data_IF_744840527587
#
_entry.id   IF_744840527587
#
_cell.length_a   1.000
_cell.length_b   1.000
_cell.length_c   1.000
_cell.angle_alpha   90.00
_cell.angle_beta   90.00
_cell.angle_gamma   90.00
#
_symmetry.space_group_name_H-M   'P 1'
#
loop_
_entity.id
_entity.type
_entity.pdbx_description
1 polymer ?
#
# COMPACT_ATOMS: atom_id res chain seq x y z
N UNK A 1 2.54 16.30 -11.60
CA UNK A 1 3.97 15.58 -11.57
C UNK A 1 4.45 16.41 -12.91
N UNK A 2 6.37 16.80 -12.50
CA UNK A 2 6.53 16.55 -13.93
C UNK A 2 6.94 15.31 -14.08
N UNK A 3 7.09 15.71 -15.57
CA UNK A 3 7.23 14.13 -16.04
C UNK A 3 9.01 14.12 -16.53
N UNK A 4 10.01 15.33 -16.50
CA UNK A 4 10.92 15.19 -16.62
C UNK A 4 11.80 14.77 -14.64
N UNK A 5 10.61 14.97 -14.01
CA UNK A 5 10.90 14.91 -12.12
C UNK A 5 11.33 13.01 -12.24
N UNK A 6 10.18 12.27 -13.10
CA UNK A 6 10.24 11.43 -13.25
C UNK A 6 11.25 10.36 -13.78
N UNK A 7 11.64 10.73 -15.40
CA UNK A 7 12.59 10.52 -15.87
C UNK A 7 14.01 10.65 -15.39
N UNK A 8 13.59 11.41 -14.87
CA UNK A 8 15.60 11.67 -13.81
C UNK A 8 15.09 10.64 -12.84
N UNK A 9 14.44 10.34 -12.04
CA UNK A 9 14.32 9.50 -11.01
C UNK A 9 14.46 7.78 -11.19
N UNK A 10 14.11 7.83 -13.05
CA UNK A 10 13.91 6.61 -13.15
C UNK A 10 15.54 5.79 -14.16
N UNK A 11 15.84 7.38 -14.96
CA UNK A 11 17.40 6.90 -14.97
C UNK A 11 18.44 6.62 -14.22
N UNK A 12 18.33 7.46 -12.93
CA UNK A 12 19.15 7.22 -11.78
C UNK A 12 19.10 5.66 -11.28
N UNK A 13 17.64 4.95 -11.21
CA UNK A 13 17.48 3.83 -10.87
C UNK A 13 18.27 2.94 -12.23
N UNK A 14 17.88 3.19 -12.78
CA UNK A 14 18.28 2.52 -14.63
C UNK A 14 19.74 2.30 -14.18
N UNK A 15 20.66 2.74 -13.27
CA UNK A 15 21.78 2.80 -13.43
C UNK A 15 22.18 1.94 -12.10
N UNK A 16 21.00 1.57 -11.70
CA UNK A 16 21.84 0.62 -10.00
C UNK A 16 20.92 -0.27 -10.55
N UNK A 17 19.82 -0.83 -11.37
CA UNK A 17 19.62 -2.24 -11.36
C UNK A 17 19.63 -2.38 -12.78
N UNK A 18 19.65 -3.74 -13.36
CA UNK A 18 20.16 -4.14 -14.97
C UNK A 18 18.23 -4.84 -15.72
N UNK A 19 17.56 -4.62 -14.60
CA UNK A 19 16.25 -5.78 -14.91
C UNK A 19 15.11 -4.23 -14.72
N UNK A 20 13.90 -5.07 -15.22
CA UNK A 20 12.28 -4.36 -14.58
C UNK A 20 11.85 -5.31 -13.90
N UNK A 21 11.51 -4.96 -12.13
CA UNK A 21 10.82 -5.72 -11.37
C UNK A 21 9.34 -6.02 -12.04
N UNK A 22 8.97 -7.02 -11.92
CA UNK A 22 7.42 -7.74 -11.90
C UNK A 22 6.59 -6.45 -11.06
N UNK A 23 7.20 -6.81 -10.09
CA UNK A 23 5.73 -6.28 -8.41
C UNK A 23 6.38 -5.10 -7.96
N UNK A 24 5.92 -3.79 -7.75
CA UNK A 24 5.99 -2.67 -6.65
C UNK A 24 5.19 -3.52 -5.43
N UNK A 25 6.04 -3.72 -4.47
CA UNK A 25 5.48 -4.15 -3.17
C UNK A 25 5.89 -2.64 -1.85
N UNK A 26 4.52 -2.16 -1.49
CA UNK A 26 4.27 -1.20 -0.86
C UNK A 26 4.35 -1.63 0.92
N UNK A 27 5.45 -1.85 1.55
CA UNK A 27 5.54 -2.40 2.78
C UNK A 27 4.67 -1.33 3.73
N UNK A 28 3.61 -1.85 4.39
CA UNK A 28 2.88 -1.20 5.56
C UNK A 28 3.77 -1.56 6.52
N UNK A 29 3.27 -0.86 7.86
CA UNK A 29 3.72 -1.04 9.04
C UNK A 29 3.40 -2.67 9.89
N UNK A 30 4.93 -2.63 10.60
CA UNK A 30 5.20 -4.35 10.62
C UNK A 30 5.63 -5.38 9.72
N UNK A 31 5.50 -4.87 8.53
CA UNK A 31 5.80 -6.18 7.23
C UNK A 31 7.75 -5.65 6.83
N UNK A 32 7.71 -4.09 7.17
CA UNK A 32 9.48 -4.00 6.57
C UNK A 32 10.37 -4.65 6.89
N UNK A 33 10.29 -5.51 7.63
CA UNK A 33 11.53 -7.31 7.89
C UNK A 33 11.44 -7.61 6.43
N UNK A 34 10.02 -8.31 5.44
CA UNK A 34 10.20 -8.75 4.31
C UNK A 34 11.31 -8.60 3.04
N UNK A 35 11.47 -6.94 3.08
CA UNK A 35 12.06 -6.58 2.30
C UNK A 35 13.67 -7.30 2.45
N UNK A 36 14.24 -7.58 4.35
CA UNK A 36 15.20 -8.62 4.07
C UNK A 36 15.69 -9.21 3.78
N UNK A 37 14.41 -10.17 3.16
CA UNK A 37 14.64 -11.94 2.69
C UNK A 37 14.68 -11.47 1.41
N UNK A 38 14.75 -9.76 0.73
CA UNK A 38 15.33 -10.38 -0.49
C UNK A 38 16.58 -10.77 -1.11
N UNK A 39 16.94 -11.54 -2.15
CA UNK A 39 18.11 -12.24 -2.63
C UNK A 39 18.50 -11.53 -3.74
N UNK A 40 20.31 -11.58 -3.97
CA UNK A 40 20.51 -10.42 -4.92
C UNK A 40 20.34 -8.74 -4.81
N UNK A 41 19.94 -8.43 -3.06
CA UNK A 41 19.80 -7.27 -2.53
C UNK A 41 20.15 -6.12 -3.59
N UNK A 42 20.03 -4.97 -4.60
CA UNK A 42 20.42 -3.32 -4.58
C UNK A 42 19.33 -2.71 -3.71
N UNK A 43 19.78 -2.28 -2.65
CA UNK A 43 19.36 -1.27 -1.97
C UNK A 43 20.15 -0.03 -2.26
N UNK A 44 18.61 1.36 -2.24
CA UNK A 44 18.81 2.35 -2.50
C UNK A 44 18.30 3.27 -1.38
N UNK A 45 18.49 4.03 -0.99
CA UNK A 45 18.04 4.70 0.05
C UNK A 45 17.24 6.17 -0.79
N UNK A 46 16.02 6.81 -0.23
CA UNK A 46 15.54 7.74 -0.59
C UNK A 46 16.17 8.94 -1.03
N UNK A 47 16.98 9.23 0.55
CA UNK A 47 17.55 10.11 0.38
C UNK A 47 18.71 10.34 -1.09
N UNK A 48 19.41 9.19 -1.22
CA UNK A 48 20.24 9.09 -2.35
C UNK A 48 19.45 9.08 -3.90
N UNK A 49 18.46 9.25 -4.15
CA UNK A 49 17.72 9.44 -5.12
C UNK A 49 17.22 10.73 -5.82
N UNK A 50 18.20 11.44 -6.27
CA UNK A 50 17.58 12.78 -6.92
C UNK A 50 16.30 13.31 -7.12
N UNK A 51 15.81 14.59 -6.61
CA UNK A 51 14.49 15.16 -6.04
C UNK A 51 13.25 13.80 -6.22
N UNK A 52 13.81 13.00 -5.32
CA UNK A 52 13.02 12.37 -4.14
C UNK A 52 12.38 12.86 -2.78
N UNK A 53 11.69 11.94 -2.18
CA UNK A 53 11.23 12.41 -1.10
C UNK A 53 11.78 12.26 -0.10
N UNK A 54 11.50 11.90 1.52
CA UNK A 54 12.01 11.64 2.55
C UNK A 54 10.88 10.88 3.42
N UNK A 55 11.14 9.68 3.89
CA UNK A 55 9.98 9.23 5.21
C UNK A 55 10.75 10.03 6.14
N UNK A 56 9.76 10.77 7.03
CA UNK A 56 9.76 10.80 8.32
C UNK A 56 9.03 10.32 9.24
N UNK A 57 8.80 9.26 9.27
CA UNK A 57 7.32 8.78 10.27
C UNK A 57 8.79 6.90 10.94
N UNK A 58 8.52 7.28 12.24
CA UNK A 58 9.35 6.06 12.38
C UNK A 58 9.00 4.44 12.09
N UNK A 59 10.25 3.77 11.90
CA UNK A 59 9.52 2.26 11.46
C UNK A 59 9.87 2.13 9.99
N UNK A 60 9.92 3.59 9.04
CA UNK A 60 10.10 3.57 7.86
C UNK A 60 11.59 3.83 7.61
N UNK A 61 12.64 2.60 7.32
CA UNK A 61 13.58 2.78 6.39
C UNK A 61 13.66 3.60 5.63
N UNK A 62 13.03 4.35 4.87
CA UNK A 62 12.97 5.04 3.47
C UNK A 62 14.12 4.95 2.30
N UNK A 63 13.84 3.17 1.96
CA UNK A 63 14.56 2.53 0.73
C UNK A 63 13.82 1.86 -0.27
N UNK A 64 14.07 1.55 -1.43
CA UNK A 64 13.81 0.99 -2.46
C UNK A 64 14.86 -0.35 -2.03
N UNK A 65 14.37 -1.76 -1.96
CA UNK A 65 14.93 -2.94 -1.98
C UNK A 65 14.32 -3.90 -3.35
N UNK A 66 15.67 -3.49 -4.37
CA UNK A 66 15.13 -4.89 -5.60
C UNK A 66 16.15 -5.60 -5.45
N UNK A 67 15.13 -7.22 -5.41
CA UNK A 67 16.21 -7.87 -6.03
C UNK A 67 15.66 -9.12 -6.65
N UNK A 68 15.67 -10.27 -6.38
CA UNK A 68 14.75 -11.78 -6.20
C UNK A 68 14.20 -12.27 -5.33
N UNK A 69 13.15 -12.35 -4.99
CA UNK A 69 11.71 -12.96 -4.11
C UNK A 69 11.11 -13.75 -4.57
N UNK A 70 11.37 -14.90 -4.09
CA UNK A 70 10.17 -16.22 -4.28
C UNK A 70 10.23 -16.00 -5.92
N UNK A 71 10.96 -16.33 -6.68
CA UNK A 71 10.93 -16.28 -8.05
C UNK A 71 11.13 -15.45 -9.09
N UNK A 72 10.63 -14.28 -8.33
CA UNK A 72 10.40 -12.93 -8.58
C UNK A 72 11.14 -11.71 -9.02
N UNK A 73 11.28 -10.78 -10.07
CA UNK A 73 12.16 -9.48 -9.41
C UNK A 73 11.25 -8.80 -9.02
N UNK A 74 11.63 -8.06 -7.45
CA UNK A 74 10.76 -7.39 -6.83
C UNK A 74 11.48 -5.77 -6.99
N UNK A 75 10.69 -5.14 -6.63
CA UNK A 75 10.78 -3.37 -6.11
C UNK A 75 9.92 -3.47 -4.92
N UNK A 76 10.32 -3.51 -3.55
CA UNK A 76 9.62 -3.56 -2.25
C UNK A 76 10.08 -2.45 -1.78
N UNK A 77 9.03 -1.34 -1.26
CA UNK A 77 9.13 -0.10 -0.08
C UNK A 77 9.51 -0.15 0.91
N UNK A 78 10.66 0.14 1.56
CA UNK A 78 10.96 -0.36 2.68
C UNK A 78 10.55 0.93 3.93
N UNK A 79 9.13 1.23 3.69
CA UNK A 79 8.37 2.49 4.07
C UNK A 79 7.68 3.55 3.17
N UNK A 80 6.85 3.91 3.78
CA UNK A 80 6.20 4.62 2.10
C UNK A 80 5.57 6.45 2.88
N UNK A 81 5.10 7.22 1.93
CA UNK A 81 5.34 8.63 2.58
C UNK A 81 3.48 8.64 2.61
N UNK A 82 3.23 9.72 4.02
CA UNK A 82 1.58 9.55 3.71
C UNK A 82 1.55 11.44 3.64
N UNK A 83 0.54 11.59 3.53
CA UNK A 83 -0.36 12.89 3.47
C UNK A 83 -0.52 13.87 4.56
N UNK A 84 -0.87 12.98 5.82
CA UNK A 84 -0.45 13.81 7.10
C UNK A 84 1.14 14.30 7.21
N UNK A 85 2.20 13.87 6.78
CA UNK A 85 3.37 14.34 6.63
C UNK A 85 3.14 15.35 6.01
N UNK A 86 2.78 16.13 5.24
CA UNK A 86 3.05 17.37 5.02
C UNK A 86 3.41 17.11 3.44
N UNK A 87 3.55 16.00 2.78
CA UNK A 87 3.77 15.81 1.30
C UNK A 87 2.04 15.85 0.30
N UNK A 88 2.03 16.71 -0.62
CA UNK A 88 1.18 16.55 -1.64
C UNK A 88 0.41 15.21 -2.37
N UNK A 89 -0.67 14.68 -2.48
CA UNK A 89 -0.76 13.56 -3.07
C UNK A 89 0.16 13.16 -4.31
N UNK A 90 0.36 14.22 -4.84
CA UNK A 90 1.28 13.89 -6.17
C UNK A 90 2.79 13.09 -5.79
N UNK A 91 3.32 13.91 -4.80
CA UNK A 91 4.68 13.25 -3.79
C UNK A 91 4.22 12.18 -3.39
N UNK A 92 3.25 11.89 -2.95
CA UNK A 92 2.67 10.05 -2.18
C UNK A 92 3.16 9.13 -2.75
N UNK A 93 2.49 9.35 -4.13
CA UNK A 93 2.51 8.86 -4.97
C UNK A 93 3.65 8.76 -6.05
N UNK A 94 4.40 9.64 -6.16
CA UNK A 94 5.94 9.55 -6.80
C UNK A 94 6.14 7.84 -7.52
N UNK A 95 6.58 7.31 -6.00
CA UNK A 95 6.79 6.12 -6.24
C UNK A 95 6.24 5.01 -7.41
N UNK A 96 5.34 5.07 -7.45
CA UNK A 96 3.80 4.32 -8.09
C UNK A 96 4.43 4.97 -9.83
N UNK A 97 4.28 6.23 -10.39
CA UNK A 97 4.81 6.55 -11.30
C UNK A 97 6.29 6.66 -11.82
N UNK A 98 7.19 6.22 -11.16
CA UNK A 98 8.41 5.72 -11.14
C UNK A 98 8.63 4.28 -11.34
N UNK A 99 7.95 3.55 -10.53
CA UNK A 99 7.66 2.11 -10.86
C UNK A 99 7.27 1.56 -12.22
N UNK A 100 5.73 2.16 -12.73
CA UNK A 100 5.26 2.12 -13.71
C UNK A 100 5.92 2.58 -15.22
N UNK A 101 6.66 3.60 -14.97
CA UNK A 101 7.69 4.15 -16.06
C UNK A 101 9.22 3.44 -16.01
N UNK A 102 9.36 2.71 -15.40
CA UNK A 102 10.66 1.93 -15.11
C UNK A 102 9.73 0.46 -15.79
N UNK A 103 8.27 0.12 -15.93
CA UNK A 103 7.74 -0.68 -16.79
C UNK A 103 6.80 -1.76 -15.96
N UNK A 104 6.88 -1.62 -14.44
CA UNK A 104 6.83 -2.24 -13.45
C UNK A 104 4.87 -2.25 -14.22
N UNK A 105 4.73 -3.53 -14.02
CA UNK A 105 3.20 -3.51 -14.13
C UNK A 105 1.99 -4.64 -12.66
N UNK A 106 2.68 -4.61 -11.65
CA UNK A 106 2.17 -5.03 -10.53
C UNK A 106 1.96 -4.24 -9.48
N UNK A 107 1.53 -3.89 -8.53
CA UNK A 107 1.55 -3.31 -7.18
C UNK A 107 0.67 -4.13 -5.85
N UNK A 108 1.22 -4.81 -5.32
CA UNK A 108 0.77 -4.80 -3.76
C UNK A 108 0.77 -3.87 -2.65
N UNK A 109 0.05 -2.94 -2.33
CA UNK A 109 -0.21 -1.99 -0.96
C UNK A 109 -0.65 -3.42 0.13
N UNK A 110 0.23 -3.16 1.22
CA UNK A 110 -0.10 -3.56 2.56
C UNK A 110 -0.39 -2.05 3.65
N UNK A 111 -0.97 -2.21 4.46
CA UNK A 111 -1.29 -1.21 5.54
C UNK A 111 -1.60 -1.66 6.80
N UNK A 112 -1.64 -1.01 7.54
CA UNK A 112 -2.12 -1.08 8.84
C UNK A 112 -3.40 -0.56 9.39
N UNK A 113 -4.66 -0.87 9.93
CA UNK A 113 -5.90 -0.05 9.68
C UNK A 113 -6.35 -0.38 11.01
N UNK A 114 -7.70 0.32 11.03
CA UNK A 114 -8.82 0.28 12.16
C UNK A 114 -9.47 -0.20 11.41
N UNK A 115 -10.32 -0.94 12.52
CA UNK A 115 -11.38 -2.21 12.20
C UNK A 115 -12.46 -1.80 12.35
N UNK A 116 -13.72 -1.07 11.70
CA UNK A 116 -15.03 -0.61 11.23
C UNK A 116 -16.04 -1.51 11.25
N UNK A 117 -15.62 -2.62 10.58
CA UNK A 117 -16.63 -3.83 10.68
C UNK A 117 -16.61 -4.51 11.81
N UNK A 118 -18.15 -4.63 12.71
CA UNK A 118 -17.81 -5.03 13.61
C UNK A 118 -17.85 -6.38 13.71
N UNK A 119 -17.60 -7.61 12.94
CA UNK A 119 -17.49 -8.85 13.04
C UNK A 119 -16.24 -9.02 12.53
N UNK A 120 -15.13 -8.41 12.63
CA UNK A 120 -13.39 -8.07 12.42
C UNK A 120 -13.05 -8.01 13.84
N UNK A 121 -11.87 -8.60 14.60
CA UNK A 121 -11.40 -8.63 15.00
C UNK A 121 -9.46 -7.85 15.03
N UNK A 122 -8.96 -7.63 15.92
CA UNK A 122 -7.30 -7.37 15.95
C UNK A 122 -6.91 -8.61 15.47
N UNK A 123 -5.74 -8.74 13.94
CA UNK A 123 -5.18 -9.82 14.03
C UNK A 123 -5.64 -10.26 12.21
N UNK A 124 -7.07 -9.30 12.06
CA UNK A 124 -7.66 -10.33 10.69
C UNK A 124 -6.86 -9.49 9.26
N UNK A 125 -6.45 -10.42 8.49
CA UNK A 125 -6.03 -9.72 6.73
C UNK A 125 -7.30 -9.56 6.80
N UNK A 126 -7.31 -8.46 5.52
CA UNK A 126 -8.61 -8.05 4.10
C UNK A 126 -8.01 -7.87 3.34
N UNK A 127 -8.61 -8.16 2.50
CA UNK A 127 -8.33 -8.23 1.11
C UNK A 127 -9.35 -6.76 0.64
N UNK A 128 -8.73 -5.83 -0.04
CA UNK A 128 -9.30 -4.66 -0.11
C UNK A 128 -10.17 -4.83 -1.24
N UNK A 129 -11.54 -4.48 -1.50
CA UNK A 129 -11.81 -5.25 -2.66
C UNK A 129 -12.79 -3.61 -2.82
N UNK A 130 -13.02 -2.79 -2.53
CA UNK A 130 -12.81 -1.80 -2.86
C UNK A 130 -12.25 -0.26 -2.20
N UNK A 131 -12.66 0.95 -2.25
CA UNK A 131 -12.44 2.17 -1.44
C UNK A 131 -13.05 3.10 -1.09
N UNK A 132 -12.91 4.06 -0.18
CA UNK A 132 -13.54 5.44 -0.43
C UNK A 132 -12.26 6.05 -0.08
N UNK A 133 -11.85 7.47 -0.85
CA UNK A 133 -11.74 8.09 -0.26
C UNK A 133 -12.39 9.69 0.34
N UNK A 134 -11.57 9.80 1.37
CA UNK A 134 -12.52 11.01 2.33
C UNK A 134 -11.35 12.13 2.43
N UNK A 135 -10.13 11.90 1.71
CA UNK A 135 -8.93 12.56 2.18
C UNK A 135 -9.79 14.61 1.27
N UNK A 136 -10.59 14.58 0.67
CA UNK A 136 -10.81 15.78 -0.25
C UNK A 136 -9.83 16.07 -1.30
N UNK A 137 -9.35 15.12 -1.44
CA UNK A 137 -8.02 15.21 -2.40
C UNK A 137 -7.80 14.27 -3.51
N UNK A 138 -7.02 14.22 -4.33
CA UNK A 138 -7.06 13.20 -5.32
C UNK A 138 -5.46 13.43 -6.40
N UNK A 139 -4.36 12.37 -6.26
CA UNK A 139 -3.18 12.16 -6.99
C UNK A 139 -3.44 12.68 -8.40
N UNK A 140 -4.49 12.60 -9.09
CA UNK A 140 -4.73 12.64 -10.38
C UNK A 140 -4.93 13.93 -10.77
N UNK A 141 -5.14 15.32 -9.28
CA UNK A 141 -5.62 16.46 -9.99
C UNK A 141 -4.74 17.43 -10.40
N UNK A 142 -5.02 18.49 -11.34
CA UNK A 142 -4.42 18.86 -12.44
C UNK A 142 -4.07 18.72 -13.68
N UNK A 143 -2.91 18.94 -14.38
CA UNK A 143 -2.79 18.81 -15.46
C UNK A 143 -2.80 17.13 -16.26
N UNK A 144 -3.09 16.64 -16.68
CA UNK A 144 -3.31 14.81 -17.12
C UNK A 144 -1.80 14.61 -17.61
N UNK A 145 -1.50 13.58 -17.52
CA UNK A 145 -0.25 12.98 -18.25
C UNK A 145 -0.66 11.67 -18.73
N UNK A 146 -0.62 12.24 -20.16
CA UNK A 146 -1.20 11.37 -21.30
C UNK A 146 -0.43 10.02 -21.67
N UNK A 147 0.66 10.08 -21.02
CA UNK A 147 1.78 8.91 -20.97
C UNK A 147 1.24 7.80 -20.44
N UNK A 148 0.89 7.91 -18.81
CA UNK A 148 0.51 7.00 -17.90
C UNK A 148 -1.12 6.68 -17.86
N UNK A 149 -1.79 7.31 -18.27
CA UNK A 149 -3.51 7.44 -18.55
C UNK A 149 -4.32 8.10 -19.10
N UNK A 150 -5.20 7.50 -19.08
CA UNK A 150 -6.87 8.71 -19.82
C UNK A 150 -7.24 9.99 -18.90
N UNK A 151 -7.27 10.89 -19.27
CA UNK A 151 -7.74 12.05 -18.08
C UNK A 151 -8.62 11.80 -17.10
N UNK A 152 -9.71 10.94 -17.75
CA UNK A 152 -10.91 9.96 -16.52
C UNK A 152 -10.64 8.88 -16.80
N UNK A 153 -9.84 8.09 -15.54
CA UNK A 153 -9.60 7.02 -15.84
C UNK A 153 -10.70 6.10 -14.87
N UNK A 154 -11.11 5.17 -14.91
CA UNK A 154 -12.45 4.38 -14.84
C UNK A 154 -11.89 3.64 -13.51
N UNK A 155 -13.09 3.52 -11.60
CA UNK A 155 -12.56 3.11 -10.79
C UNK A 155 -13.20 1.93 -10.36
N UNK A 156 -13.91 1.33 -11.11
CA UNK A 156 -14.59 0.44 -10.59
C UNK A 156 -14.35 -0.91 -10.59
N UNK A 157 -12.66 -1.01 -11.08
CA UNK A 157 -12.17 -1.81 -10.70
C UNK A 157 -10.60 -2.37 -10.63
N UNK A 158 -10.77 -0.85 -9.50
CA UNK A 158 -9.11 -0.94 -8.93
C UNK A 158 -7.90 -1.85 -8.85
N UNK A 159 -8.53 -2.91 -7.80
CA UNK A 159 -8.53 -3.84 -6.92
C UNK A 159 -8.61 -5.40 -8.10
N UNK A 160 -7.64 -5.85 -8.56
CA UNK A 160 -7.62 -7.00 -9.30
C UNK A 160 -8.54 -8.03 -8.77
N UNK A 161 -9.48 -8.47 -9.90
CA UNK A 161 -10.33 -9.40 -9.32
C UNK A 161 -9.55 -11.05 -9.48
N UNK A 162 -8.39 -11.26 -10.33
CA UNK A 162 -7.27 -11.87 -10.15
C UNK A 162 -6.38 -12.38 -9.22
N UNK A 163 -5.68 -11.20 -8.85
CA UNK A 163 -5.38 -11.39 -7.70
C UNK A 163 -5.84 -11.50 -6.70
N UNK A 164 -7.23 -10.97 -6.35
CA UNK A 164 -7.92 -11.28 -4.84
C UNK A 164 -8.03 -12.42 -5.46
N UNK A 165 -8.65 -13.22 -6.18
CA UNK A 165 -8.76 -14.72 -6.22
C UNK A 165 -7.47 -15.48 -5.84
N UNK A 166 -6.84 -15.09 -6.44
CA UNK A 166 -5.32 -15.84 -6.31
C UNK A 166 -4.63 -15.31 -4.54
N UNK A 167 -5.08 -14.53 -3.96
CA UNK A 167 -4.85 -14.40 -2.44
C UNK A 167 -5.68 -15.17 -1.89
N UNK A 168 -6.79 -15.41 -2.08
CA UNK A 168 -7.80 -16.21 -1.43
C UNK A 168 -7.74 -17.48 -1.30
N UNK A 169 -7.21 -18.07 -2.67
CA UNK A 169 -6.77 -19.83 -3.04
C UNK A 169 -5.42 -19.79 -1.89
N UNK A 170 -4.87 -18.88 -1.70
CA UNK A 170 -3.43 -18.83 -0.89
C UNK A 170 -3.90 -19.18 0.51
N UNK A 171 -4.92 -18.26 1.08
CA UNK A 171 -5.22 -17.95 2.13
C UNK A 171 -5.65 -19.42 2.44
N UNK A 172 -6.47 -20.12 1.71
CA UNK A 172 -6.96 -21.29 1.95
C UNK A 172 -6.36 -22.53 2.16
N UNK A 173 -5.24 -22.45 1.05
CA UNK A 173 -3.98 -23.34 1.02
C UNK A 173 -3.08 -23.21 2.55
N UNK A 174 -2.83 -22.17 3.09
CA UNK A 174 -1.87 -21.65 3.66
C UNK A 174 -2.67 -21.71 5.45
N UNK A 175 -4.07 -21.87 5.44
CA UNK A 175 -4.77 -22.00 6.43
C UNK A 175 -5.30 -20.41 7.53
N UNK A 176 -4.69 -19.41 6.43
CA UNK A 176 -5.08 -17.94 6.56
C UNK A 176 -7.02 -17.89 6.58
N UNK A 177 -6.98 -17.44 7.40
CA UNK A 177 -8.46 -16.55 7.29
C UNK A 177 -8.72 -15.49 6.48
N UNK A 178 -8.76 -15.35 5.82
CA UNK A 178 -8.79 -13.82 4.78
C UNK A 178 -10.59 -13.14 5.05
N UNK A 179 -10.94 -12.19 5.78
CA UNK A 179 -11.65 -10.94 5.47
C UNK A 179 -11.98 -10.25 3.74
N UNK A 180 -13.00 -9.85 3.66
CA UNK A 180 -12.51 -9.29 2.49
C UNK A 180 -13.42 -7.61 2.67
N UNK A 181 -13.19 -6.96 2.29
CA UNK A 181 -14.54 -5.20 2.60
C UNK A 181 -14.06 -4.27 2.06
N UNK A 182 -14.29 -2.87 2.23
CA UNK A 182 -13.91 -1.97 1.62
C UNK A 182 -13.34 -0.98 2.69
N UNK A 183 -12.35 -0.65 2.14
CA UNK A 183 -11.19 0.57 2.68
C UNK A 183 -11.27 1.54 2.67
N UNK A 184 -11.46 2.60 3.86
CA UNK A 184 -11.60 3.87 3.49
C UNK A 184 -10.30 4.46 3.87
N UNK A 185 -10.12 5.58 3.09
CA UNK A 185 -8.63 6.55 3.12
C UNK A 185 -9.46 7.97 3.97
N UNK A 186 -9.13 8.42 5.18
CA UNK A 186 -8.95 9.83 5.73
C UNK A 186 -7.69 10.56 5.70
N UNK A 187 -7.64 11.58 5.94
CA UNK A 187 -6.39 12.06 5.84
C UNK A 187 -5.04 11.76 7.30
N UNK A 188 -5.66 11.49 8.42
CA UNK A 188 -5.10 11.67 9.78
C UNK A 188 -4.53 13.20 9.99
N UNK A 189 -3.80 13.53 11.37
CA UNK A 189 -2.99 12.39 11.65
C UNK A 189 -4.17 12.10 12.66
N UNK A 190 -4.94 13.05 13.43
CA UNK A 190 -5.59 12.65 14.71
C UNK A 190 -5.94 11.22 14.23
N UNK A 191 -6.74 10.35 15.50
CA UNK A 191 -7.17 9.35 14.73
C UNK A 191 -8.79 9.88 14.81
N UNK A 192 -10.11 8.82 14.33
CA UNK A 192 -11.10 9.54 14.20
C UNK A 192 -12.15 9.44 15.96
N UNK A 193 -12.86 10.13 15.76
CA UNK A 193 -14.08 9.98 16.81
C UNK A 193 -15.25 9.04 16.40
N UNK A 194 -15.85 8.71 17.47
CA UNK A 194 -16.34 7.61 17.71
C UNK A 194 -17.89 7.97 16.41
N UNK A 195 -18.43 9.17 16.11
CA UNK A 195 -19.08 9.89 15.42
C UNK A 195 -18.75 9.45 13.92
N UNK A 196 -17.54 10.22 13.79
CA UNK A 196 -17.00 9.85 12.64
C UNK A 196 -16.95 8.03 11.77
N UNK A 197 -16.67 7.28 12.60
CA UNK A 197 -16.64 6.23 12.81
C UNK A 197 -17.50 5.39 12.24
N UNK A 198 -18.45 5.80 12.79
CA UNK A 198 -20.13 5.89 12.33
C UNK A 198 -20.80 6.08 11.39
N UNK A 199 -20.08 7.28 10.65
CA UNK A 199 -20.57 7.89 10.00
C UNK A 199 -20.02 6.88 8.36
N UNK A 200 -18.77 6.72 8.66
CA UNK A 200 -17.53 6.02 7.93
C UNK A 200 -18.60 4.32 7.69
N UNK A 201 -19.15 3.36 8.78
CA UNK A 201 -19.35 2.55 8.07
C UNK A 201 -21.17 2.78 8.04
N UNK A 202 -21.43 3.80 7.99
CA UNK A 202 -22.76 4.12 7.43
C UNK A 202 -23.00 4.17 6.37
N UNK A 203 -21.31 4.07 5.49
CA UNK A 203 -21.30 5.03 3.81
C UNK A 203 -20.67 3.69 3.68
N UNK A 204 -20.46 2.17 4.29
CA UNK A 204 -20.06 0.87 3.55
C UNK A 204 -18.34 0.58 4.05
N UNK A 205 -17.63 1.30 4.59
CA UNK A 205 -16.56 0.96 5.49
C UNK A 205 -16.10 0.17 5.87
N UNK A 206 -15.48 -1.18 5.76
CA UNK A 206 -15.34 -1.95 6.61
C UNK A 206 -13.66 -1.65 7.52
N UNK A 207 -12.66 -1.34 6.96
CA UNK A 207 -11.88 -0.91 7.75
C UNK A 207 -11.35 0.71 7.53
N UNK A 208 -10.26 1.74 8.18
CA UNK A 208 -9.97 2.62 8.00
C UNK A 208 -8.46 3.22 8.55
N UNK A 209 -7.63 3.75 7.26
CA UNK A 209 -6.60 3.92 7.81
C UNK A 209 -6.19 5.40 6.53
N UNK A 210 -4.87 5.77 6.90
CA UNK A 210 -4.36 7.27 6.58
C UNK A 210 -3.28 7.01 5.12
N UNK A 211 -3.55 5.81 4.35
CA UNK A 211 -2.73 5.46 3.27
C UNK A 211 -3.62 4.51 2.00
N UNK A 212 -2.55 4.27 1.12
CA UNK A 212 -3.09 3.76 -0.02
C UNK A 212 -4.07 3.63 -1.10
N UNK A 213 -5.26 4.10 -1.02
CA UNK A 213 -5.86 4.70 -1.98
C UNK A 213 -5.04 6.12 -3.18
N UNK A 214 -4.33 6.38 -2.51
CA UNK A 214 -3.37 7.94 -3.76
C UNK A 214 -2.73 6.55 -4.66
N UNK A 215 -2.18 5.52 -4.13
CA UNK A 215 -1.29 4.73 -4.95
C UNK A 215 -1.86 3.50 -5.63
N UNK A 216 -3.08 3.49 -5.39
CA UNK A 216 -3.93 2.64 -5.79
C UNK A 216 -5.01 3.14 -7.09
N UNK A 217 -5.32 4.32 -6.76
CA UNK A 217 -5.73 5.47 -7.67
C UNK A 217 -4.89 5.35 -9.08
N UNK A 218 -3.56 5.91 -8.81
CA UNK A 218 -2.27 6.26 -9.66
C UNK A 218 -2.59 4.91 -10.33
N UNK A 219 -2.11 3.17 -9.86
CA UNK A 219 -1.77 2.43 -10.05
C UNK A 219 -2.29 1.96 -11.45
N UNK A 220 -3.97 2.01 -11.42
CA UNK A 220 -5.00 1.39 -12.12
C UNK A 220 -5.05 2.83 -12.83
N UNK A 221 -4.77 3.70 -12.73
CA UNK A 221 -4.98 5.17 -13.40
C UNK A 221 -3.65 4.61 -14.77
N UNK A 222 -2.84 3.69 -14.20
CA UNK A 222 -1.24 3.78 -15.19
C UNK A 222 -1.46 2.61 -15.92
N UNK A 223 -2.46 1.53 -15.16
CA UNK A 223 -2.77 0.46 -15.92
C UNK A 223 -2.25 -0.81 -15.68
N UNK A 224 -1.55 -0.73 -14.34
CA UNK A 224 -0.92 -1.43 -12.96
C UNK A 224 -2.25 -2.69 -13.00
N UNK A 225 -2.19 -3.81 -12.60
CA UNK A 225 -2.83 -4.35 -11.69
C UNK A 225 -2.41 -4.37 -10.00
N UNK A 226 -3.79 -3.86 -9.34
CA UNK A 226 -3.35 -4.17 -7.80
C UNK A 226 -4.02 -4.99 -7.09
N UNK A 227 -3.11 -5.56 -6.01
CA UNK A 227 -3.73 -6.31 -4.95
C UNK A 227 -3.21 -5.46 -3.54
N UNK A 228 -4.80 -4.89 -2.95
CA UNK A 228 -4.57 -4.43 -1.66
C UNK A 228 -4.86 -5.50 -0.04
N UNK A 229 -3.90 -5.48 0.59
CA UNK A 229 -4.50 -6.19 1.69
C UNK A 229 -4.02 -5.27 3.14
N UNK A 230 -5.12 -5.15 4.13
CA UNK A 230 -5.11 -4.79 5.65
C UNK A 230 -5.01 -5.55 6.24
N UNK A 231 -4.05 -5.23 7.45
CA UNK A 231 -4.22 -5.96 8.61
C UNK A 231 -5.01 -4.90 9.59
N UNK A 232 -5.72 -5.82 10.56
CA UNK A 232 -6.97 -5.08 11.33
C UNK A 232 -5.65 -4.93 12.76
N UNK A 233 -5.54 -4.06 12.96
CA UNK A 233 -4.23 -3.81 14.16
C UNK A 233 -4.89 -3.33 15.23
N UNK A 234 -5.90 -3.01 15.18
CA UNK A 234 -6.89 -1.53 16.33
C UNK A 234 -8.88 -2.33 15.65
N UNK A 235 -9.39 -2.48 16.75
CA UNK A 235 -10.81 -1.62 16.12
C UNK A 235 -10.76 -0.40 16.08
N UNK A 236 -11.58 0.22 15.47
CA UNK A 236 -11.88 2.18 14.91
C UNK A 236 -12.37 2.61 16.42
N UNK A 237 -12.26 4.00 16.55
CA UNK A 237 -12.60 4.21 17.68
C UNK A 237 -14.04 4.36 17.88
N UNK A 238 -13.98 4.04 19.16
CA UNK A 238 -15.50 3.84 19.43
C UNK A 238 -16.34 1.97 19.18
N UNK A 239 -15.67 1.46 18.52
CA UNK A 239 -15.87 0.12 18.62
C UNK A 239 -16.15 -0.70 19.41
N UNK A 240 -15.35 -0.57 20.29
CA UNK A 240 -14.71 -0.80 21.73
C UNK A 240 -14.41 0.39 22.63
N UNK A 241 -15.16 0.18 23.84
CA UNK A 241 -14.82 0.88 24.99
C UNK A 241 -13.79 1.17 25.58
N UNK A 242 -12.97 1.55 24.49
CA UNK A 242 -11.54 1.64 25.36
C UNK A 242 -10.53 2.70 24.22
N UNK A 243 -9.77 3.70 24.58
CA UNK A 243 -8.82 4.64 24.08
C UNK A 243 -8.30 3.66 22.68
N UNK A 244 -7.49 4.60 22.06
CA UNK A 244 -6.42 3.85 20.76
C UNK A 244 -5.21 3.80 20.91
N UNK A 245 -4.08 2.87 21.39
CA UNK A 245 -3.20 3.02 21.40
C UNK A 245 -2.21 2.36 20.13
N UNK A 246 -0.85 3.27 20.10
CA UNK A 246 -0.12 3.01 19.01
C UNK A 246 0.51 1.95 19.57
N UNK A 247 1.16 1.54 20.69
CA UNK A 247 1.99 0.64 20.84
C UNK A 247 0.85 -0.99 20.57
N UNK A 248 -0.32 -0.77 20.77
CA UNK A 248 -1.04 -2.38 20.38
C UNK A 248 -1.38 -2.43 18.92
N UNK A 249 -0.74 -1.14 17.98
CA UNK A 249 -0.76 -1.59 16.65
C UNK A 249 0.42 -2.58 16.44
N UNK A 250 1.49 -2.37 16.83
CA UNK A 250 2.97 -2.83 16.72
C UNK A 250 2.58 -4.10 17.25
N UNK A 251 1.92 -4.22 18.27
CA UNK A 251 2.37 -5.40 18.74
C UNK A 251 1.32 -6.59 18.14
N UNK A 252 -0.26 -6.07 18.01
CA UNK A 252 -0.64 -7.04 16.91
C UNK A 252 0.01 -7.31 15.83
N UNK A 253 0.54 -6.26 14.79
CA UNK A 253 1.24 -6.31 13.98
C UNK A 253 2.21 -7.17 13.46
N UNK A 254 2.69 -7.45 15.05
CA UNK A 254 4.00 -8.39 15.12
C UNK A 254 3.42 -9.60 15.55
N UNK A 255 2.40 -10.27 15.87
CA UNK A 255 1.92 -11.40 16.05
C UNK A 255 1.14 -12.39 14.44
N UNK A 256 0.71 -10.86 13.83
CA UNK A 256 0.33 -11.96 12.13
C UNK A 256 1.09 -11.61 11.60
N UNK A 257 2.07 -11.19 11.76
CA UNK A 257 3.66 -10.94 11.01
C UNK A 257 3.91 -11.94 10.02
N UNK A 258 3.94 -13.26 10.62
CA UNK A 258 4.53 -14.50 9.55
C UNK A 258 3.15 -14.91 8.85
N UNK A 259 1.90 -15.03 9.23
CA UNK A 259 1.03 -15.00 8.24
C UNK A 259 0.98 -14.26 7.15
N UNK A 260 0.97 -12.67 7.40
CA UNK A 260 0.78 -11.90 6.37
C UNK A 260 2.05 -12.22 5.38
N UNK A 261 3.36 -12.27 6.12
CA UNK A 261 4.42 -12.45 4.97
C UNK A 261 4.44 -13.55 4.49
N UNK A 262 3.73 -14.89 4.97
CA UNK A 262 3.50 -15.65 4.04
C UNK A 262 2.24 -15.72 3.04
N UNK A 263 1.64 -15.07 3.20
CA UNK A 263 0.33 -15.01 2.14
C UNK A 263 1.25 -13.98 1.18
N UNK A 264 1.34 -12.71 1.30
CA UNK A 264 2.23 -12.11 0.35
C UNK A 264 3.41 -12.85 -0.81
N UNK A 265 4.05 -13.48 0.05
CA UNK A 265 5.33 -14.34 -0.43
C UNK A 265 4.55 -15.31 -1.52
N UNK A 266 3.77 -15.75 -0.73
CA UNK A 266 2.77 -16.90 -2.02
C UNK A 266 2.13 -16.52 -2.89
N UNK A 267 1.99 -14.95 -2.70
CA UNK A 267 1.37 -14.72 -4.03
C UNK A 267 1.98 -13.99 -5.08
N UNK A 268 3.48 -13.55 -4.11
CA UNK A 268 4.41 -13.02 -5.58
C UNK A 268 5.27 -14.32 -6.20
N UNK A 269 5.30 -15.32 -5.63
CA UNK A 269 5.61 -16.70 -6.13
C UNK A 269 4.43 -16.63 -7.39
N UNK A 270 3.36 -17.09 -6.83
CA UNK A 270 2.03 -17.68 -7.71
C UNK A 270 1.79 -16.58 -8.84
N UNK A 271 1.99 -15.10 -9.18
CA UNK A 271 1.19 -14.18 -10.25
C UNK A 271 2.48 -13.94 -11.68
#
# INVERSE_FOLDING_TARGET
MDIKRIDTIVNYLKGKISYTPDVLVILGSGLGSMAEHVENPTVVKYEDIPDFLVSTVEGHAGQFVFGDYKGKKVAMMQGRFHYYEGYTMKEVTLPVFVMRRLGVKHLIVTNACGGVNLGFTPGDLMLIEDHLNFTGNNPLMGRNMEEFGPRFADMSKVYNRDLMALAEKIGKEEHIELKRGVYAMYTGPSYETPAEIRAYRTLGADAIGMSTVPEAIVANYSGMKVLGVSCITNMAAGVLDQPLNHEEVIEVSAKVRGSFTTLISRVIEEM
#
